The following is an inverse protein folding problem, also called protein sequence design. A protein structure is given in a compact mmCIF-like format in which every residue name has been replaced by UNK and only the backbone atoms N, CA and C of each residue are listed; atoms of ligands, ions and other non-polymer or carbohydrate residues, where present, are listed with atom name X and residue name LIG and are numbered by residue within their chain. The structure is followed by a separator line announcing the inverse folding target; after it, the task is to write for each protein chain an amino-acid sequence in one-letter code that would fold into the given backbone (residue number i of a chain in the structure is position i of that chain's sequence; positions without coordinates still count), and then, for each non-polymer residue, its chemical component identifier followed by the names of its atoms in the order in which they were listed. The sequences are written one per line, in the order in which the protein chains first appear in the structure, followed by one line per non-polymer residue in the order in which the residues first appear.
data_IF_760326085889
#
_entry.id   IF_760326085889
#
_cell.length_a   1.000
_cell.length_b   1.000
_cell.length_c   1.000
_cell.angle_alpha   90.00
_cell.angle_beta   90.00
_cell.angle_gamma   90.00
#
_symmetry.space_group_name_H-M   'P 1'
#
loop_
_entity.id
_entity.type
_entity.pdbx_description
1 polymer ?
#
# COMPACT_ATOMS: atom_id res chain seq x y z
N UNK A 1 -3.18 -26.85 -13.62
CA UNK A 1 -4.16 -25.30 -14.51
C UNK A 1 -3.32 -24.11 -13.86
N UNK A 2 -2.32 -23.56 -14.34
CA UNK A 2 -1.72 -22.52 -13.68
C UNK A 2 -2.66 -21.31 -14.09
N UNK A 3 -2.93 -20.48 -13.08
CA UNK A 3 -4.37 -19.24 -13.08
C UNK A 3 -3.45 -18.17 -14.16
N UNK A 4 -3.23 -18.05 -15.12
CA UNK A 4 -2.51 -16.99 -16.26
C UNK A 4 -3.32 -15.43 -15.76
N UNK A 5 -2.91 -15.20 -14.62
CA UNK A 5 -3.62 -13.45 -14.39
C UNK A 5 -2.59 -12.92 -15.65
N UNK A 6 -3.10 -13.17 -16.80
CA UNK A 6 -2.96 -11.61 -17.45
C UNK A 6 -3.50 -10.46 -17.33
N UNK A 7 -2.69 -9.48 -16.81
CA UNK A 7 -3.10 -7.95 -16.37
C UNK A 7 -4.23 -7.48 -17.39
N UNK A 8 -5.33 -7.70 -16.40
CA UNK A 8 -6.66 -7.22 -16.95
C UNK A 8 -6.51 -5.69 -17.89
N UNK A 9 -6.53 -5.97 -18.68
CA UNK A 9 -5.80 -4.84 -19.94
C UNK A 9 -6.29 -3.28 -19.83
N UNK A 10 -7.49 -2.97 -18.79
CA UNK A 10 -7.39 -1.72 -18.46
C UNK A 10 -7.14 -1.44 -17.19
N UNK A 11 -6.58 -2.52 -16.25
CA UNK A 11 -6.28 -2.07 -14.93
C UNK A 11 -4.72 -1.07 -15.16
N UNK A 12 -3.99 -1.03 -16.02
CA UNK A 12 -2.85 -0.45 -16.02
C UNK A 12 -3.53 1.23 -15.96
N UNK A 13 -4.55 1.64 -17.07
CA UNK A 13 -4.79 2.89 -17.08
C UNK A 13 -5.02 3.48 -16.21
N UNK A 14 -5.90 2.66 -15.00
CA UNK A 14 -6.79 2.78 -14.09
C UNK A 14 -5.75 3.19 -12.93
N UNK A 15 -4.57 3.09 -13.34
CA UNK A 15 -2.98 3.13 -11.88
C UNK A 15 -2.00 3.79 -12.18
N UNK A 16 -2.23 4.83 -13.85
CA UNK A 16 -1.08 5.65 -14.19
C UNK A 16 -0.49 7.15 -13.23
N UNK A 17 -0.79 7.07 -11.88
CA UNK A 17 0.27 7.52 -10.90
C UNK A 17 0.24 6.88 -9.67
N UNK A 18 -0.23 5.57 -9.34
CA UNK A 18 -0.28 4.99 -8.11
C UNK A 18 -1.24 5.27 -6.94
N UNK A 19 -2.15 6.59 -6.93
CA UNK A 19 -2.88 7.15 -6.01
C UNK A 19 -3.35 8.81 -6.30
N UNK A 20 -2.35 9.02 -7.39
CA UNK A 20 -2.48 10.40 -7.67
C UNK A 20 -3.93 10.83 -8.50
N UNK A 21 -5.03 10.83 -8.44
CA UNK A 21 -6.29 10.68 -8.86
C UNK A 21 -7.08 11.23 -8.30
N UNK A 22 -7.20 11.14 -6.92
CA UNK A 22 -7.59 11.51 -5.57
C UNK A 22 -6.61 12.41 -5.03
N UNK A 23 -7.43 13.38 -3.97
CA UNK A 23 -6.85 13.86 -2.88
C UNK A 23 -6.79 12.94 -1.68
N UNK A 24 -5.72 12.51 -1.15
CA UNK A 24 -5.76 11.92 -0.05
C UNK A 24 -6.94 11.78 0.72
N UNK A 25 -7.51 13.02 1.13
CA UNK A 25 -8.60 13.63 2.33
C UNK A 25 -9.81 13.06 1.95
N UNK A 26 -10.11 12.78 0.18
CA UNK A 26 -10.73 12.16 -0.47
C UNK A 26 -11.08 10.71 -0.09
N UNK A 27 -10.19 9.65 0.27
CA UNK A 27 -10.01 8.53 0.42
C UNK A 27 -10.36 8.23 1.86
N UNK A 28 -11.64 8.50 2.42
CA UNK A 28 -11.69 8.00 3.79
C UNK A 28 -12.28 6.66 4.16
N UNK A 29 -11.96 5.96 4.92
CA UNK A 29 -12.22 4.39 5.45
C UNK A 29 -13.07 4.54 6.90
N UNK A 30 -14.04 3.01 7.11
CA UNK A 30 -14.64 2.78 8.39
C UNK A 30 -15.28 1.74 7.74
N UNK A 31 -16.37 1.86 8.36
CA UNK A 31 -17.34 0.05 8.11
C UNK A 31 -18.58 0.54 7.34
N UNK A 32 -18.97 1.68 6.94
CA UNK A 32 -20.35 2.42 5.65
C UNK A 32 -19.75 2.45 4.47
N UNK A 33 -17.94 2.56 4.31
CA UNK A 33 -17.29 2.27 3.60
C UNK A 33 -17.38 1.73 2.72
N UNK A 34 -16.88 0.10 3.39
CA UNK A 34 -16.98 -1.28 3.02
C UNK A 34 -17.99 -1.60 1.91
N UNK A 35 -19.15 -1.14 2.60
CA UNK A 35 -20.75 -1.36 1.98
C UNK A 35 -20.75 -0.85 0.91
N UNK A 36 -20.23 0.59 0.58
CA UNK A 36 -19.75 1.87 -0.55
C UNK A 36 -19.48 0.71 -1.39
N UNK A 37 -17.85 0.31 -1.15
CA UNK A 37 -17.46 -0.40 -2.27
C UNK A 37 -17.75 -1.74 -2.78
N UNK A 38 -18.80 -2.42 -2.11
CA UNK A 38 -18.84 -3.12 -2.65
C UNK A 38 -20.21 -3.36 -3.71
N UNK A 39 -20.86 -2.40 -3.28
CA UNK A 39 -21.70 -1.55 -4.40
C UNK A 39 -21.27 -1.39 -5.48
N UNK A 40 -20.12 -0.46 -5.70
CA UNK A 40 -19.67 0.22 -6.68
C UNK A 40 -18.89 -0.26 -7.56
N UNK A 41 -17.89 -1.43 -6.81
CA UNK A 41 -17.36 -2.47 -7.29
C UNK A 41 -18.34 -3.25 -8.15
N UNK A 42 -19.41 -3.85 -7.67
CA UNK A 42 -19.83 -4.89 -8.08
C UNK A 42 -20.75 -4.39 -9.51
N UNK A 43 -20.84 -3.14 -9.64
CA UNK A 43 -21.42 -2.54 -11.15
C UNK A 43 -20.22 -2.04 -11.71
N UNK A 44 -18.93 -2.71 -11.85
CA UNK A 44 -17.68 -2.07 -12.17
C UNK A 44 -18.49 -2.33 -13.60
N UNK A 45 -17.80 -1.11 -14.73
CA UNK A 45 -18.04 -0.92 -16.34
C UNK A 45 -16.65 -0.44 -17.27
N UNK A 46 -15.99 -1.64 -17.41
CA UNK A 46 -14.83 -0.42 -17.76
C UNK A 46 -14.95 0.37 -19.00
N UNK A 47 -16.20 0.07 -19.77
CA UNK A 47 -16.63 0.95 -21.06
C UNK A 47 -16.79 2.60 -20.48
N UNK A 48 -16.89 3.08 -19.23
CA UNK A 48 -17.48 4.10 -19.12
C UNK A 48 -15.99 4.79 -19.15
N UNK A 49 -16.04 6.34 -19.98
CA UNK A 49 -14.98 7.11 -19.85
C UNK A 49 -14.49 8.22 -18.97
N UNK A 50 -13.13 7.71 -18.55
CA UNK A 50 -12.73 8.59 -17.49
C UNK A 50 -12.95 9.98 -16.92
N UNK A 51 -13.94 10.63 -17.71
CA UNK A 51 -14.54 11.93 -16.68
C UNK A 51 -15.85 11.22 -16.49
N UNK A 52 -16.53 10.48 -16.55
CA UNK A 52 -17.64 9.79 -16.04
C UNK A 52 -17.87 9.43 -14.83
N UNK A 53 -18.96 10.05 -14.07
CA UNK A 53 -18.63 10.18 -12.27
C UNK A 53 -18.65 8.63 -11.84
N UNK A 54 -20.03 7.85 -12.32
CA UNK A 54 -19.41 6.05 -12.00
C UNK A 54 -18.25 5.36 -12.01
N UNK A 55 -17.26 6.15 -13.09
CA UNK A 55 -16.41 5.49 -13.10
C UNK A 55 -15.12 6.15 -12.15
N UNK A 56 -15.38 7.50 -12.06
CA UNK A 56 -14.80 8.19 -10.98
C UNK A 56 -14.94 7.67 -9.52
N UNK A 57 -16.00 7.08 -9.38
CA UNK A 57 -16.54 6.43 -8.16
C UNK A 57 -16.11 5.06 -8.19
N UNK A 58 -15.92 4.23 -9.14
CA UNK A 58 -15.47 3.03 -9.17
C UNK A 58 -14.11 2.68 -9.01
N UNK A 59 -13.16 3.81 -9.59
CA UNK A 59 -11.93 3.91 -9.65
C UNK A 59 -11.36 4.65 -8.10
N UNK A 60 -12.52 5.34 -7.09
CA UNK A 60 -12.04 5.65 -5.64
C UNK A 60 -12.63 4.37 -5.00
N UNK A 61 -13.36 3.40 -4.88
CA UNK A 61 -13.71 2.55 -4.66
C UNK A 61 -12.38 1.17 -4.66
N UNK A 62 -12.22 1.63 -5.93
CA UNK A 62 -10.88 0.34 -6.21
C UNK A 62 -9.89 0.44 -5.34
N UNK A 63 -9.22 2.08 -5.13
CA UNK A 63 -8.35 1.98 -4.59
C UNK A 63 -8.41 2.21 -2.95
N UNK A 64 -9.72 2.33 -2.20
CA UNK A 64 -10.19 2.00 -1.08
C UNK A 64 -10.00 0.83 -0.76
N UNK A 65 -10.30 -0.08 -1.44
CA UNK A 65 -10.28 -1.76 -0.87
C UNK A 65 -8.57 -2.41 -1.51
N UNK A 66 -7.92 -1.83 -2.02
CA UNK A 66 -6.88 -1.73 -2.17
C UNK A 66 -5.48 -1.54 -0.89
N UNK A 67 -6.04 -0.17 -0.36
CA UNK A 67 -5.26 0.28 1.05
C UNK A 67 -6.03 -0.98 2.05
N UNK A 68 -7.30 -0.87 2.01
CA UNK A 68 -8.12 -2.09 3.36
C UNK A 68 -7.71 -3.41 3.34
N UNK A 69 -7.00 -3.86 2.16
CA UNK A 69 -6.87 -5.21 1.81
C UNK A 69 -5.65 -5.72 1.32
N UNK A 70 -4.70 -5.13 0.25
CA UNK A 70 -3.48 -4.76 0.49
C UNK A 70 -2.47 -4.06 1.44
N UNK A 71 -3.00 -2.70 1.37
CA UNK A 71 -1.61 -2.11 1.86
C UNK A 71 -1.75 -2.64 3.33
N UNK A 72 -2.95 -2.46 3.99
CA UNK A 72 -3.13 -2.73 5.32
C UNK A 72 -2.48 -4.11 5.67
N UNK A 73 -2.12 -5.29 4.94
CA UNK A 73 -1.25 -6.47 5.57
C UNK A 73 0.44 -6.14 4.91
N UNK A 74 0.35 -5.42 3.97
CA UNK A 74 2.31 -5.02 4.12
C UNK A 74 2.62 -4.15 5.44
N UNK A 75 2.17 -3.52 5.82
CA UNK A 75 1.86 -2.34 7.14
C UNK A 75 1.30 -2.61 8.02
N UNK A 76 1.97 -2.87 9.42
CA UNK A 76 0.97 -3.31 10.82
C UNK A 76 0.35 -2.50 11.16
N UNK A 77 1.30 -0.99 11.29
CA UNK A 77 0.76 0.34 11.93
C UNK A 77 -0.46 0.70 11.00
N UNK A 78 -0.44 0.39 9.87
CA UNK A 78 -1.57 1.18 8.72
C UNK A 78 -3.24 0.26 8.99
N UNK A 79 -2.81 -1.25 9.16
CA UNK A 79 -3.62 -2.55 9.64
C UNK A 79 -4.40 -1.93 11.15
N UNK A 80 -3.81 -1.75 12.33
CA UNK A 80 -4.25 -1.52 13.34
C UNK A 80 -4.83 -0.21 13.28
N UNK A 81 -4.35 1.22 12.60
CA UNK A 81 -5.18 2.26 12.25
C UNK A 81 -6.16 1.74 11.89
N UNK A 82 -6.38 1.44 10.46
CA UNK A 82 -7.85 0.94 9.93
C UNK A 82 -8.76 0.37 10.56
N UNK A 83 -8.47 -0.74 11.68
CA UNK A 83 -8.95 -1.53 12.74
C UNK A 83 -10.13 -0.25 13.52
N UNK A 84 -8.35 0.54 13.93
CA UNK A 84 -9.34 1.61 15.07
C UNK A 84 -10.82 2.49 14.26
N UNK A 85 -9.95 2.75 12.72
CA UNK A 85 -10.99 3.47 12.52
C UNK A 85 -12.32 2.57 11.88
N UNK A 86 -12.57 1.82 12.17
CA UNK A 86 -13.44 0.02 11.76
C UNK A 86 -14.49 0.52 12.69
N UNK A 87 -13.33 0.07 13.69
CA UNK A 87 -14.47 0.13 15.28
C UNK A 87 -15.15 1.25 15.24
N UNK A 88 -14.52 2.33 15.23
CA UNK A 88 -15.35 3.45 16.06
C UNK A 88 -16.00 4.06 15.05
N UNK A 89 -16.93 3.76 14.19
CA UNK A 89 -18.01 3.77 13.33
C UNK A 89 -17.77 5.00 12.76
N UNK A 90 -17.19 6.13 12.72
CA UNK A 90 -17.25 7.21 11.27
C UNK A 90 -16.16 6.38 10.40
N UNK A 91 -16.79 7.40 9.30
CA UNK A 91 -15.66 7.35 8.19
C UNK A 91 -14.77 8.58 7.86
N UNK A 92 -13.66 8.27 8.40
CA UNK A 92 -12.42 9.33 8.39
C UNK A 92 -11.20 9.03 7.08
N UNK A 93 -10.54 9.86 6.95
CA UNK A 93 -9.45 9.60 6.37
C UNK A 93 -8.09 8.95 6.97
N UNK A 94 -6.95 8.45 6.24
CA UNK A 94 -5.91 8.04 7.10
C UNK A 94 -4.79 9.13 6.88
N UNK A 95 -4.27 9.32 8.08
CA UNK A 95 -3.55 10.33 8.11
C UNK A 95 -1.94 10.72 6.85
N UNK A 96 -2.24 12.21 6.56
CA UNK A 96 -1.43 12.05 5.38
C UNK A 96 0.16 11.33 5.86
N UNK A 97 1.16 11.18 6.56
CA UNK A 97 2.41 10.23 6.85
C UNK A 97 2.30 8.90 5.91
N UNK A 98 0.95 8.38 6.26
CA UNK A 98 0.48 6.78 6.26
C UNK A 98 0.81 6.69 4.12
N UNK A 99 0.46 7.18 3.79
CA UNK A 99 0.32 7.23 2.51
C UNK A 99 1.57 7.74 1.80
N UNK A 100 2.73 7.92 2.48
CA UNK A 100 4.18 8.11 1.71
C UNK A 100 5.15 6.77 2.29
N UNK A 101 4.14 5.81 3.25
CA UNK A 101 4.72 4.71 3.33
C UNK A 101 4.18 3.15 2.51
N UNK A 102 3.21 3.85 1.44
CA UNK A 102 2.39 3.09 0.30
C UNK A 102 3.59 3.67 -0.90
N UNK A 103 4.36 4.17 -1.00
CA UNK A 103 5.54 4.53 -1.65
C UNK A 103 6.47 3.96 -1.82
N UNK A 104 6.68 4.11 -0.13
CA UNK A 104 8.11 3.87 -0.05
C UNK A 104 8.14 2.01 0.73
N UNK A 105 7.37 1.26 0.35
CA UNK A 105 7.23 -0.22 0.60
C UNK A 105 8.24 -0.90 0.17
N UNK A 106 9.01 -0.94 -1.27
CA UNK A 106 10.17 -1.15 -1.38
C UNK A 106 11.26 -0.61 -0.93
N UNK A 107 11.70 0.84 -0.82
CA UNK A 107 12.53 0.87 -0.04
C UNK A 107 12.55 -0.11 1.61
N UNK A 108 11.85 0.40 1.49
CA UNK A 108 11.46 -0.49 3.29
C UNK A 108 11.57 -1.99 3.19
N UNK A 109 11.25 -2.70 2.20
CA UNK A 109 11.60 -3.87 2.07
C UNK A 109 12.79 -3.76 1.79
N UNK A 110 13.72 -3.33 1.25
CA UNK A 110 15.06 -3.49 0.61
C UNK A 110 16.10 -3.26 2.19
N UNK A 111 15.42 -2.44 2.82
CA UNK A 111 16.57 -2.05 3.81
C UNK A 111 16.59 -3.59 4.81
N UNK A 112 14.94 -4.23 4.88
CA UNK A 112 14.77 -5.09 5.89
C UNK A 112 15.78 -6.44 5.20
N UNK A 113 15.70 -6.91 3.75
CA UNK A 113 16.63 -7.83 3.61
C UNK A 113 18.14 -7.42 3.64
N UNK A 114 18.58 -6.54 3.40
CA UNK A 114 19.92 -5.22 3.74
C UNK A 114 20.38 -6.23 5.14
N UNK A 115 19.47 -5.48 6.04
CA UNK A 115 19.41 -5.74 7.69
C UNK A 115 19.69 -7.22 7.56
N UNK A 116 18.72 -7.86 7.43
CA UNK A 116 18.70 -9.48 7.76
C UNK A 116 20.05 -9.80 7.07
N UNK A 117 20.61 -9.91 5.33
CA UNK A 117 21.95 -9.88 5.51
C UNK A 117 22.45 -9.96 6.36
N UNK A 118 23.07 -8.84 6.49
CA UNK A 118 24.24 -8.19 7.25
C UNK A 118 24.20 -8.77 8.83
N UNK A 119 22.83 -9.21 9.51
CA UNK A 119 23.08 -10.05 10.91
C UNK A 119 23.70 -11.24 10.51
N UNK A 120 22.86 -11.96 9.50
CA UNK A 120 23.95 -13.67 9.13
C UNK A 120 25.05 -13.10 8.84
N UNK A 121 25.61 -12.14 8.63
CA UNK A 121 27.15 -11.77 8.42
C UNK A 121 27.87 -11.37 10.19
N UNK A 122 27.10 -11.52 10.71
CA UNK A 122 27.71 -11.31 12.19
C UNK A 122 27.47 -9.64 12.08
N UNK A 123 27.01 -8.82 11.68
CA UNK A 123 27.37 -7.35 11.31
C UNK A 123 25.53 -6.59 11.93
N UNK A 124 26.43 -6.14 13.39
CA UNK A 124 24.83 -5.60 14.40
C UNK A 124 24.29 -3.88 13.99
N UNK A 125 25.43 -3.41 13.20
CA UNK A 125 25.29 -1.66 12.96
C UNK A 125 24.48 -1.52 11.80
N UNK A 126 23.28 -0.70 11.30
CA UNK A 126 22.97 -0.31 10.72
C UNK A 126 23.30 0.88 9.62
N UNK A 127 23.38 0.39 8.50
CA UNK A 127 24.51 1.40 7.53
C UNK A 127 23.79 2.66 7.39
N UNK A 128 24.71 3.40 7.35
CA UNK A 128 23.65 4.96 7.48
C UNK A 128 23.09 5.44 6.45
N UNK A 129 23.59 4.85 4.65
CA UNK A 129 23.22 4.93 3.78
C UNK A 129 21.63 4.46 3.65
N UNK A 130 21.84 3.05 4.08
CA UNK A 130 20.32 2.39 3.72
C UNK A 130 19.21 2.72 5.07
N UNK A 131 19.80 3.20 5.96
CA UNK A 131 18.77 3.64 6.66
C UNK A 131 18.23 5.40 6.37
N UNK A 132 18.81 5.87 6.04
CA UNK A 132 18.61 7.26 5.38
C UNK A 132 17.55 7.33 3.85
N UNK A 133 17.68 5.97 4.04
CA UNK A 133 16.62 5.71 2.88
C UNK A 133 15.41 5.76 3.11
N UNK A 134 14.87 4.92 4.67
CA UNK A 134 13.72 4.62 4.69
C UNK A 134 13.20 5.83 6.34
N UNK A 135 14.37 6.82 6.61
CA UNK A 135 14.46 7.62 7.65
C UNK A 135 12.49 8.40 7.79
N UNK A 136 12.21 8.87 6.53
CA UNK A 136 11.07 9.68 6.19
C UNK A 136 9.59 8.45 6.62
N UNK A 137 10.03 7.20 7.07
CA UNK A 137 9.09 6.66 7.25
C UNK A 137 8.88 5.94 9.02
N UNK A 138 9.92 7.05 9.22
CA UNK A 138 9.96 7.11 10.53
C UNK A 138 10.67 5.77 11.47
N UNK A 139 11.01 5.29 10.35
CA UNK A 139 12.18 3.94 10.71
C UNK A 139 13.53 4.41 10.93
N UNK A 140 14.27 4.24 12.84
CA UNK A 140 15.24 4.56 13.34
C UNK A 140 16.58 3.82 12.90
N UNK A 141 16.51 2.73 13.04
CA UNK A 141 17.04 1.39 13.13
C UNK A 141 16.24 -0.16 12.47
N UNK A 142 17.13 -0.97 12.61
CA UNK A 142 16.46 -2.37 12.12
C UNK A 142 15.19 -2.71 13.11
N UNK A 143 15.03 -2.51 14.44
CA UNK A 143 14.11 -3.13 15.02
C UNK A 143 12.21 -2.37 14.35
N UNK A 144 12.51 -1.01 14.59
CA UNK A 144 11.37 -0.66 14.10
C UNK A 144 10.75 -1.29 12.93
N UNK A 145 11.55 -1.90 11.82
CA UNK A 145 10.62 -2.50 10.48
C UNK A 145 9.86 -3.57 11.38
N UNK A 146 10.18 -4.85 12.74
CA UNK A 146 9.36 -5.40 12.93
C UNK A 146 8.38 -4.62 13.09
N UNK A 147 8.32 -3.40 13.99
CA UNK A 147 6.72 -3.13 14.05
C UNK A 147 6.16 -2.43 13.18
N UNK A 148 6.68 -2.34 11.83
CA UNK A 148 5.92 -1.69 10.95
C UNK A 148 5.78 -2.21 9.61
N UNK A 149 6.31 -3.35 9.10
CA UNK A 149 6.44 -4.44 8.26
C UNK A 149 5.84 -5.84 8.96
N UNK A 150 4.75 -6.20 8.21
CA UNK A 150 3.79 -7.91 8.18
C UNK A 150 4.46 -8.46 7.05
N UNK A 151 4.42 -7.39 5.41
CA UNK A 151 5.20 -7.91 4.03
C UNK A 151 6.46 -7.96 3.86
N UNK A 152 7.47 -8.26 3.44
CA UNK A 152 8.45 -8.01 2.66
C UNK A 152 8.60 -8.31 0.92
N UNK A 153 8.48 -7.25 0.37
CA UNK A 153 8.87 -7.29 -1.17
C UNK A 153 10.11 -8.27 -0.99
N UNK A 154 10.16 -9.63 -2.05
CA UNK A 154 11.16 -10.43 -2.00
C UNK A 154 11.99 -9.34 -3.65
N UNK A 155 12.60 -8.98 -3.88
CA UNK A 155 13.24 -8.26 -4.80
C UNK A 155 13.93 -9.40 -5.35
N UNK A 156 13.29 -10.30 -6.11
CA UNK A 156 14.45 -11.10 -7.14
C UNK A 156 15.79 -10.35 -7.63
N UNK A 157 16.65 -10.12 -7.40
CA UNK A 157 17.77 -9.67 -7.92
C UNK A 157 17.92 -10.66 -9.61
N UNK A 158 17.22 -9.70 -10.28
CA UNK A 158 17.14 -9.45 -12.06
C UNK A 158 18.96 -9.77 -11.86
N UNK A 159 19.65 -10.13 -12.02
CA UNK A 159 21.29 -10.00 -12.50
C UNK A 159 20.95 -9.58 -14.13
N UNK A 160 21.12 -8.57 -14.16
CA UNK A 160 21.58 -7.95 -15.31
C UNK A 160 22.87 -8.25 -15.69
N UNK A 161 23.40 -9.35 -16.16
CA UNK A 161 24.91 -9.55 -16.22
C UNK A 161 25.08 -8.55 -17.81
#
# INVERSE_FOLDING_TARGET
MPLNLRLIPSLPQLFLSRYGIFKWEQLVFGTPVVTSLYHALRQFNPDLGLMNQNMRRQRKSLVQLIVLFCEAVRFKRMRARILQIMEGGQSVPLPEHMWTWLQKWSAASSFALYSKRREDEGIMHDDPDQLGAVEELGINNRNDLVGFLSLILHTAYIHDD
#
